data_IF_120626147927
#
_entry.id   IF_120626147927
#
_cell.length_a   1.000
_cell.length_b   1.000
_cell.length_c   1.000
_cell.angle_alpha   90.00
_cell.angle_beta   90.00
_cell.angle_gamma   90.00
#
_symmetry.space_group_name_H-M   'P 1'
#
loop_
_entity.id
_entity.type
_entity.pdbx_description
1 polymer ?
#
# COMPACT_ATOMS: atom_id res chain seq x y z
N UNK A 1 -8.02 14.86 18.48
CA UNK A 1 -7.08 14.25 18.56
C UNK A 1 -7.08 14.47 16.85
N UNK A 2 -6.01 14.18 16.06
CA UNK A 2 -5.78 14.67 14.69
C UNK A 2 -5.66 13.57 13.78
N UNK A 3 -6.07 12.64 12.92
CA UNK A 3 -6.17 11.76 12.22
C UNK A 3 -5.35 11.19 11.99
N UNK A 4 -4.03 11.94 11.52
CA UNK A 4 -2.74 12.00 11.09
C UNK A 4 -2.12 11.48 12.75
N UNK A 5 -1.82 11.84 13.69
CA UNK A 5 -1.43 12.07 15.22
C UNK A 5 -2.10 10.24 14.98
N UNK A 6 -3.68 9.91 15.35
CA UNK A 6 -4.49 8.28 15.32
C UNK A 6 -2.96 7.65 14.78
N UNK A 7 -3.11 7.30 13.08
CA UNK A 7 -2.66 6.73 12.61
C UNK A 7 -1.27 6.48 12.49
N UNK A 8 -0.32 7.64 13.33
CA UNK A 8 1.11 7.90 13.54
C UNK A 8 1.48 6.23 14.44
N UNK A 9 0.61 6.85 15.47
CA UNK A 9 0.47 5.85 16.89
C UNK A 9 0.14 4.48 16.87
N UNK A 10 -0.84 4.39 15.57
CA UNK A 10 -0.85 2.66 15.12
C UNK A 10 -0.19 2.41 14.44
N UNK A 11 1.04 3.17 13.58
CA UNK A 11 2.14 2.83 13.05
C UNK A 11 3.20 2.70 13.65
N UNK A 12 3.33 3.46 14.80
CA UNK A 12 4.53 2.90 16.02
C UNK A 12 4.20 1.95 16.27
N UNK A 13 2.76 1.22 16.57
CA UNK A 13 2.77 0.06 17.32
C UNK A 13 2.83 -1.10 16.56
N UNK A 14 2.92 -1.17 15.28
CA UNK A 14 3.17 -2.07 14.21
C UNK A 14 4.66 -2.12 14.11
N UNK A 15 5.30 -1.17 13.87
CA UNK A 15 6.99 -0.78 14.23
C UNK A 15 7.50 -1.52 15.31
N UNK A 16 7.02 -1.18 16.28
CA UNK A 16 7.67 -2.26 17.95
C UNK A 16 7.04 -3.89 17.19
N UNK A 17 6.24 -3.74 16.90
CA UNK A 17 5.71 -5.08 16.68
C UNK A 17 6.78 -5.69 15.80
N UNK A 18 6.76 -5.31 14.76
CA UNK A 18 7.93 -6.04 13.93
C UNK A 18 9.13 -6.34 14.56
N UNK A 19 10.12 -5.46 15.19
CA UNK A 19 11.15 -6.63 16.20
C UNK A 19 10.96 -7.67 16.54
N UNK A 20 9.50 -7.71 17.02
CA UNK A 20 9.29 -9.30 17.47
C UNK A 20 9.69 -10.44 16.57
N UNK A 21 8.81 -9.67 15.56
CA UNK A 21 8.71 -10.85 13.99
C UNK A 21 10.13 -10.95 13.45
N UNK A 22 10.90 -10.48 13.49
CA UNK A 22 12.61 -10.32 12.95
C UNK A 22 13.28 -11.85 13.63
N UNK A 23 12.47 -11.96 15.50
CA UNK A 23 13.27 -13.04 15.80
C UNK A 23 12.45 -14.49 15.48
N UNK A 24 11.54 -14.47 14.92
CA UNK A 24 10.80 -15.31 14.66
C UNK A 24 11.46 -16.67 13.32
N UNK A 25 11.36 -17.84 13.08
CA UNK A 25 12.08 -18.78 11.88
C UNK A 25 10.75 -18.46 11.09
N UNK A 26 11.43 -18.77 9.71
CA UNK A 26 10.32 -18.53 8.30
C UNK A 26 9.26 -19.11 8.54
N UNK A 27 9.50 -20.41 8.99
CA UNK A 27 8.32 -21.48 9.61
C UNK A 27 7.33 -20.81 10.48
N UNK A 28 7.64 -20.11 12.24
CA UNK A 28 6.92 -19.39 12.81
C UNK A 28 6.27 -18.14 12.04
N UNK A 29 6.89 -17.45 11.08
CA UNK A 29 6.24 -16.30 10.56
C UNK A 29 5.06 -16.36 9.31
N UNK A 30 5.58 -17.84 9.18
CA UNK A 30 4.39 -18.20 7.76
C UNK A 30 3.00 -18.54 8.73
N UNK A 31 3.01 -19.45 9.73
CA UNK A 31 2.25 -20.31 10.73
C UNK A 31 1.62 -18.55 11.17
N UNK A 32 2.01 -17.74 11.36
CA UNK A 32 0.85 -16.27 11.97
C UNK A 32 -0.37 -16.36 10.91
N UNK A 33 -0.55 -16.77 10.08
CA UNK A 33 -1.50 -16.80 8.38
C UNK A 33 -2.56 -17.24 9.79
N UNK A 34 -1.77 -18.57 10.24
CA UNK A 34 -3.09 -19.82 10.89
C UNK A 34 -3.74 -19.48 12.49
N UNK A 35 -2.49 -18.55 13.22
CA UNK A 35 -2.78 -17.82 14.01
C UNK A 35 -4.00 -16.86 14.11
N UNK A 36 -3.36 -16.07 13.06
CA UNK A 36 -4.53 -14.86 12.65
C UNK A 36 -6.18 -15.62 12.53
N UNK A 37 -5.99 -16.46 11.51
CA UNK A 37 -7.43 -16.68 11.08
C UNK A 37 -8.16 -18.12 12.76
N UNK A 38 -7.46 -18.55 13.32
CA UNK A 38 -7.48 -18.99 14.70
C UNK A 38 -8.04 -18.15 15.91
N UNK A 39 -7.67 -16.79 15.75
CA UNK A 39 -7.70 -15.72 16.53
C UNK A 39 -9.41 -14.50 16.27
N UNK A 40 -9.49 -14.69 14.49
CA UNK A 40 -11.05 -14.32 14.13
C UNK A 40 -12.02 -15.26 14.58
N UNK A 41 -11.60 -16.55 14.73
CA UNK A 41 -12.58 -17.95 14.89
C UNK A 41 -12.93 -17.87 16.14
N UNK A 42 -11.94 -17.18 16.97
CA UNK A 42 -12.30 -17.32 18.63
C UNK A 42 -12.76 -15.50 18.68
N UNK A 43 -13.24 -15.08 17.28
CA UNK A 43 -14.27 -13.70 17.87
C UNK A 43 -13.41 -12.25 18.15
N UNK A 44 -12.09 -12.50 17.57
CA UNK A 44 -11.13 -11.42 17.42
C UNK A 44 -11.69 -10.44 16.51
N UNK A 45 -11.77 -9.32 16.14
CA UNK A 45 -12.08 -8.50 14.76
C UNK A 45 -10.62 -8.32 14.08
N UNK A 46 -11.06 -7.89 13.09
CA UNK A 46 -9.92 -7.60 12.07
C UNK A 46 -9.40 -6.23 12.48
N UNK A 47 -9.58 -5.23 13.59
CA UNK A 47 -8.84 -4.44 13.68
C UNK A 47 -8.34 -4.57 14.85
N UNK A 48 -8.44 -5.41 15.97
CA UNK A 48 -7.56 -6.14 16.84
C UNK A 48 -6.61 -6.92 16.52
N UNK A 49 -5.99 -7.80 15.04
CA UNK A 49 -5.13 -8.33 14.78
C UNK A 49 -4.48 -7.91 14.02
N UNK A 50 -4.94 -6.28 13.03
CA UNK A 50 -4.43 -5.49 11.90
C UNK A 50 -3.10 -5.27 12.55
N UNK A 51 -2.47 -4.41 13.72
CA UNK A 51 -0.97 -4.69 14.14
C UNK A 51 -0.05 -6.03 14.04
N UNK A 52 -0.57 -6.85 14.07
CA UNK A 52 0.08 -8.21 14.07
C UNK A 52 0.31 -8.13 12.71
N UNK A 53 -0.48 -8.66 12.46
CA UNK A 53 -1.17 -9.12 10.42
C UNK A 53 0.22 -8.10 9.54
N UNK A 54 -0.07 -6.84 10.21
CA UNK A 54 0.94 -5.78 9.36
C UNK A 54 2.29 -5.88 9.99
N UNK A 55 2.51 -6.42 11.13
CA UNK A 55 3.96 -6.29 11.47
C UNK A 55 4.80 -7.52 10.60
N UNK A 56 3.73 -8.68 10.95
CA UNK A 56 4.21 -9.82 9.82
C UNK A 56 4.64 -9.75 8.76
N UNK A 57 3.52 -9.08 7.78
CA UNK A 57 3.93 -8.43 6.30
C UNK A 57 4.78 -7.98 6.24
N UNK A 58 5.24 -6.45 7.28
CA UNK A 58 6.47 -6.07 7.08
C UNK A 58 7.84 -6.98 7.32
N UNK A 59 7.93 -7.69 8.23
CA UNK A 59 9.34 -8.92 8.18
C UNK A 59 8.81 -9.71 6.64
N UNK A 60 7.61 -10.44 6.69
CA UNK A 60 8.20 -11.37 5.58
C UNK A 60 8.48 -10.47 4.28
N UNK A 61 7.97 -8.85 3.89
CA UNK A 61 8.39 -7.99 2.92
C UNK A 61 10.05 -8.01 2.97
N UNK A 62 10.81 -7.94 4.12
CA UNK A 62 11.79 -7.37 4.28
C UNK A 62 12.81 -9.04 4.35
N UNK A 63 12.65 -9.99 4.59
CA UNK A 63 12.93 -11.02 3.80
C UNK A 63 13.12 -11.30 2.68
N UNK A 64 11.73 -11.29 1.97
CA UNK A 64 11.73 -11.57 0.34
C UNK A 64 12.10 -10.80 -0.09
N UNK A 65 12.40 -9.08 -0.33
CA UNK A 65 12.94 -8.28 -0.97
C UNK A 65 13.90 -7.29 0.00
N UNK A 66 13.90 -7.11 1.17
CA UNK A 66 15.43 -6.64 1.60
C UNK A 66 14.75 -5.42 1.94
N UNK A 67 13.25 -4.83 1.95
CA UNK A 67 12.76 -3.71 1.70
C UNK A 67 11.57 -3.60 3.08
N UNK A 68 11.70 -2.91 4.09
CA UNK A 68 10.89 -2.57 5.04
C UNK A 68 9.86 -1.12 4.54
N UNK A 69 8.62 -1.52 5.11
CA UNK A 69 7.48 -0.54 4.47
C UNK A 69 7.76 0.30 5.62
N UNK A 70 7.79 1.91 4.67
CA UNK A 70 7.69 3.02 5.53
C UNK A 70 6.82 3.70 6.36
N UNK A 71 7.04 4.16 7.22
CA UNK A 71 5.66 4.54 8.71
C UNK A 71 4.56 4.67 7.82
N UNK A 72 4.75 6.12 6.66
CA UNK A 72 3.91 6.75 5.91
C UNK A 72 2.70 5.30 5.07
N UNK A 73 3.78 4.84 4.44
CA UNK A 73 2.81 3.30 3.99
C UNK A 73 2.07 2.75 4.61
N UNK A 74 2.51 2.32 5.97
CA UNK A 74 2.09 1.53 7.35
C UNK A 74 0.50 2.64 7.00
N UNK A 75 0.64 3.86 7.60
CA UNK A 75 -0.14 4.86 8.06
C UNK A 75 -1.30 4.96 6.93
N UNK A 76 -0.73 5.07 5.45
CA UNK A 76 -1.99 4.83 4.51
C UNK A 76 -2.44 3.37 4.32
N UNK A 77 -1.69 2.05 4.76
CA UNK A 77 -2.36 1.19 4.69
C UNK A 77 -3.16 0.99 5.69
N UNK A 78 -3.17 1.28 6.85
CA UNK A 78 -4.15 1.49 7.40
C UNK A 78 -5.90 2.50 7.62
N UNK A 79 -5.49 3.80 6.69
CA UNK A 79 -6.16 4.39 6.38
C UNK A 79 -7.28 3.69 5.10
N UNK A 80 -6.91 2.92 4.40
CA UNK A 80 -7.57 2.02 3.54
C UNK A 80 -7.94 0.78 4.18
N UNK A 81 -7.46 0.44 4.68
CA UNK A 81 -7.98 -0.68 5.64
C UNK A 81 -9.74 -0.15 6.58
N UNK A 82 -9.58 1.18 6.51
CA UNK A 82 -11.06 1.64 7.28
C UNK A 82 -11.72 2.31 6.64
N UNK A 83 -11.48 2.07 4.74
CA UNK A 83 -12.55 2.30 4.04
C UNK A 83 -12.24 4.32 3.30
N UNK A 84 -11.07 4.42 4.07
CA UNK A 84 -10.63 6.01 3.91
C UNK A 84 -9.88 6.23 2.63
N UNK A 85 -9.60 6.69 1.65
CA UNK A 85 -8.74 7.87 0.99
C UNK A 85 -7.33 7.90 1.62
N UNK A 86 -6.09 7.36 1.13
CA UNK A 86 -4.40 7.59 1.58
C UNK A 86 -4.18 8.62 0.44
N UNK A 87 -4.20 9.42 0.78
CA UNK A 87 -2.75 10.39 0.01
C UNK A 87 -1.44 10.07 0.43
N UNK A 88 -0.39 9.74 -0.76
CA UNK A 88 0.94 9.89 0.25
C UNK A 88 1.61 11.13 -0.77
N UNK A 89 2.57 11.78 -0.17
CA UNK A 89 3.97 12.16 -0.96
C UNK A 89 4.34 11.36 -2.52
N UNK A 90 4.88 12.67 -2.94
CA UNK A 90 6.04 11.77 -4.56
C UNK A 90 6.85 11.83 -3.19
N UNK A 91 7.73 10.12 -3.89
CA UNK A 91 8.78 9.64 -2.84
C UNK A 91 7.98 8.35 -1.74
N UNK A 92 7.02 8.48 -1.59
CA UNK A 92 6.45 7.30 -0.79
C UNK A 92 5.54 6.48 -1.62
N UNK A 93 5.76 6.19 -3.07
CA UNK A 93 5.58 4.81 -3.77
C UNK A 93 4.43 4.93 -4.53
N UNK A 94 4.11 6.18 -4.93
CA UNK A 94 2.26 6.47 -5.06
C UNK A 94 2.11 7.49 -6.38
N UNK A 95 3.04 7.76 -6.85
CA UNK A 95 2.56 8.76 -8.33
C UNK A 95 1.97 7.96 -9.26
N UNK A 96 1.09 8.28 -9.66
CA UNK A 96 0.34 7.76 -10.89
C UNK A 96 0.72 9.08 -12.23
N UNK A 97 0.38 8.63 -13.33
CA UNK A 97 1.08 10.13 -14.81
C UNK A 97 -0.62 10.33 -14.55
N UNK A 98 -0.59 11.64 -15.21
CA UNK A 98 -2.13 12.54 -15.64
C UNK A 98 -2.98 11.54 -16.27
N UNK A 99 -2.55 10.85 -17.22
CA UNK A 99 -2.61 9.71 -18.40
C UNK A 99 -3.45 8.50 -17.84
N UNK A 100 -3.27 8.44 -16.35
CA UNK A 100 -3.86 7.31 -16.15
C UNK A 100 -5.57 7.08 -15.88
N UNK A 101 -5.84 6.14 -16.46
CA UNK A 101 -7.58 6.12 -16.71
C UNK A 101 -8.00 5.76 -14.94
N UNK A 102 -9.21 6.33 -14.43
CA UNK A 102 -9.91 6.60 -13.58
C UNK A 102 -10.87 6.11 -13.50
N UNK A 103 -11.81 5.05 -13.21
CA UNK A 103 -13.00 4.89 -13.07
C UNK A 103 -13.73 5.75 -12.00
N UNK A 104 -14.97 6.37 -13.06
CA UNK A 104 -16.04 7.16 -12.03
C UNK A 104 -17.27 7.01 -11.91
N UNK A 105 -18.67 7.63 -11.24
CA UNK A 105 -19.64 6.70 -11.60
C UNK A 105 -20.41 7.30 -13.34
N UNK A 106 -19.84 8.51 -13.45
CA UNK A 106 -20.14 8.86 -14.75
C UNK A 106 -19.28 8.47 -16.10
N UNK A 107 -18.40 7.47 -15.55
CA UNK A 107 -17.46 7.04 -16.79
C UNK A 107 -16.52 7.26 -16.60
N UNK A 108 -15.56 6.69 -17.65
CA UNK A 108 -13.75 7.32 -17.28
C UNK A 108 -13.37 8.44 -17.59
N UNK A 109 -12.45 8.87 -16.54
CA UNK A 109 -11.89 9.88 -16.60
C UNK A 109 -9.82 9.75 -16.51
N UNK A 110 -8.98 10.54 -16.87
CA UNK A 110 -7.66 10.94 -16.81
C UNK A 110 -7.46 10.92 -15.03
N UNK A 111 -6.55 10.74 -14.69
CA UNK A 111 -6.15 11.56 -13.67
C UNK A 111 -5.75 12.65 -13.35
N UNK A 112 -5.19 13.81 -14.45
CA UNK A 112 -5.52 14.95 -14.67
C UNK A 112 -6.37 15.47 -14.75
N UNK A 113 -7.63 15.16 -15.34
CA UNK A 113 -9.23 15.77 -15.15
C UNK A 113 -9.67 15.97 -13.88
N UNK A 114 -9.56 14.99 -12.73
CA UNK A 114 -10.06 14.51 -11.51
C UNK A 114 -9.98 15.87 -10.78
N UNK A 115 -10.91 16.52 -10.31
CA UNK A 115 -10.90 17.78 -9.31
C UNK A 115 -11.59 17.48 -8.01
N UNK A 116 -11.44 18.38 -6.96
CA UNK A 116 -11.73 18.28 -5.81
C UNK A 116 -13.57 18.22 -5.85
N UNK A 117 -14.09 17.37 -5.42
CA UNK A 117 -16.11 17.30 -5.17
C UNK A 117 -16.06 16.26 -6.29
N UNK A 118 -15.15 15.77 -7.56
CA UNK A 118 -15.32 14.06 -8.16
C UNK A 118 -15.49 13.29 -6.99
N UNK A 119 -16.50 12.34 -8.29
CA UNK A 119 -16.78 11.18 -7.09
C UNK A 119 -15.87 9.87 -8.02
N UNK A 120 -14.98 9.38 -6.95
CA UNK A 120 -14.04 7.93 -7.88
C UNK A 120 -14.77 6.90 -6.61
N UNK A 121 -14.47 6.00 -6.97
CA UNK A 121 -14.81 4.20 -6.58
C UNK A 121 -13.95 3.84 -5.49
N UNK A 122 -14.46 3.55 -4.10
CA UNK A 122 -13.83 3.22 -2.92
C UNK A 122 -13.18 1.65 -3.34
N UNK A 123 -12.45 1.26 -2.55
CA UNK A 123 -12.33 -0.30 -2.71
C UNK A 123 -13.20 -1.41 -2.54
N UNK A 124 -14.51 -0.88 -2.08
CA UNK A 124 -15.76 -1.49 -2.35
C UNK A 124 -16.87 -1.44 -3.52
N UNK A 125 -15.90 -0.32 -4.29
CA UNK A 125 -17.10 -0.01 -5.85
C UNK A 125 -17.72 0.78 -5.10
N UNK A 126 -17.57 1.54 -3.85
CA UNK A 126 -19.02 2.93 -3.90
C UNK A 126 -18.39 3.99 -4.09
N UNK A 127 -19.28 5.18 -4.81
CA UNK A 127 -18.88 5.79 -4.71
C UNK A 127 -18.30 6.56 -3.73
N UNK A 128 -17.01 7.33 -4.03
CA UNK A 128 -16.17 8.65 -2.73
C UNK A 128 -16.08 9.69 -3.09
N UNK A 129 -16.05 10.86 -2.62
CA UNK A 129 -16.04 12.00 -3.01
C UNK A 129 -14.69 12.47 -2.71
N UNK A 130 -13.38 13.16 -4.07
CA UNK A 130 -12.61 13.43 -4.09
C UNK A 130 -12.56 14.96 -3.03
N UNK A 131 -11.67 14.79 -1.48
CA UNK A 131 -11.49 15.75 -0.98
C UNK A 131 -10.22 16.74 -1.53
N UNK A 132 -9.39 16.42 -2.30
CA UNK A 132 -8.62 17.48 -2.86
C UNK A 132 -7.69 16.82 -3.88
N UNK A 133 -7.30 17.33 -4.91
CA UNK A 133 -5.83 17.14 -5.96
C UNK A 133 -4.75 17.62 -5.49
N UNK A 134 -3.54 17.19 -5.81
CA UNK A 134 -2.26 17.67 -5.42
C UNK A 134 -1.43 17.46 -6.54
N UNK A 135 -1.25 18.02 -7.78
CA UNK A 135 -0.40 18.44 -8.58
C UNK A 135 1.31 17.75 -7.63
N UNK A 136 1.68 16.84 -8.52
CA UNK A 136 2.82 16.61 -7.72
C UNK A 136 4.45 17.45 -9.05
N UNK A 137 3.74 18.48 -9.50
CA UNK A 137 4.57 19.08 -11.03
C UNK A 137 5.48 17.96 -12.08
N UNK A 138 6.35 18.60 -12.31
CA UNK A 138 6.73 17.70 -13.85
C UNK A 138 7.68 16.93 -12.96
N UNK A 139 7.71 15.58 -13.62
CA UNK A 139 8.82 14.50 -13.06
C UNK A 139 8.86 13.40 -14.63
N UNK A 140 10.37 13.44 -14.38
CA UNK A 140 11.08 12.55 -15.71
C UNK A 140 9.80 11.23 -15.51
N UNK A 141 9.22 10.59 -16.95
CA UNK A 141 8.59 9.23 -16.63
C UNK A 141 9.44 8.28 -17.35
N UNK A 142 9.14 6.94 -17.19
CA UNK A 142 9.78 6.53 -17.77
C UNK A 142 8.91 5.07 -18.25
N UNK A 143 9.05 4.58 -19.45
CA UNK A 143 7.94 3.42 -19.47
C UNK A 143 8.91 2.07 -19.45
N UNK A 144 8.07 1.36 -18.65
CA UNK A 144 8.17 -0.03 -17.92
C UNK A 144 7.83 -0.80 -19.26
N UNK A 145 8.49 -1.71 -19.68
CA UNK A 145 7.72 -2.96 -20.64
C UNK A 145 7.87 -4.33 -19.84
N UNK A 146 6.65 -5.22 -19.16
CA UNK A 146 6.65 -5.87 -18.83
C UNK A 146 6.63 -6.79 -20.28
N UNK A 147 7.05 -8.37 -19.44
CA UNK A 147 7.37 -9.61 -20.46
C UNK A 147 6.13 -10.17 -20.76
N UNK A 148 4.96 -9.71 -20.83
CA UNK A 148 3.83 -9.90 -21.21
C UNK A 148 3.17 -9.14 -22.32
N UNK A 149 4.16 -7.80 -22.52
CA UNK A 149 3.62 -7.12 -23.66
C UNK A 149 3.05 -5.70 -23.42
N UNK A 150 2.77 -5.41 -21.91
CA UNK A 150 2.28 -4.35 -21.30
C UNK A 150 3.20 -3.37 -21.54
N UNK A 151 2.81 -2.49 -21.16
CA UNK A 151 3.49 -1.29 -20.88
C UNK A 151 3.17 -0.23 -19.67
N UNK A 152 4.22 0.07 -18.60
CA UNK A 152 3.62 1.08 -17.62
C UNK A 152 4.43 1.93 -17.72
N UNK A 153 3.75 3.27 -17.73
CA UNK A 153 4.20 4.17 -17.40
C UNK A 153 4.68 5.01 -16.01
N UNK A 154 5.58 5.19 -15.46
CA UNK A 154 6.06 5.52 -14.11
C UNK A 154 7.29 6.79 -14.03
N UNK A 155 7.54 7.31 -12.26
CA UNK A 155 8.21 8.20 -12.34
C UNK A 155 9.55 7.41 -11.97
N UNK A 156 10.51 7.70 -11.98
CA UNK A 156 11.87 7.08 -11.18
C UNK A 156 12.09 6.77 -10.08
N UNK A 157 11.34 7.92 -8.96
CA UNK A 157 11.01 7.01 -7.67
C UNK A 157 10.48 6.16 -7.24
N UNK A 158 8.80 5.69 -8.30
CA UNK A 158 8.45 4.35 -8.31
C UNK A 158 9.08 2.93 -8.12
N UNK A 159 8.80 1.97 -7.02
CA UNK A 159 9.35 1.13 -6.59
C UNK A 159 8.04 0.37 -7.13
N UNK A 160 9.19 -0.73 -8.10
CA UNK A 160 8.32 -2.05 -8.44
C UNK A 160 8.48 -3.10 -7.89
N UNK A 161 7.23 -4.08 -7.34
CA UNK A 161 7.45 -5.51 -7.00
C UNK A 161 7.11 -6.09 -8.25
N UNK A 162 8.51 -6.65 -8.63
CA UNK A 162 8.44 -7.57 -9.59
C UNK A 162 9.22 -8.75 -9.40
N UNK A 163 8.40 -10.17 -10.13
CA UNK A 163 9.00 -11.35 -10.35
C UNK A 163 9.78 -11.66 -11.29
N UNK A 164 11.09 -11.92 -10.93
CA UNK A 164 12.37 -12.65 -12.03
C UNK A 164 12.09 -13.77 -12.14
N UNK A 165 11.84 -14.44 -13.47
CA UNK A 165 11.95 -15.72 -13.78
C UNK A 165 13.46 -16.49 -13.88
N UNK A 166 14.78 -15.57 -13.33
CA UNK A 166 15.65 -16.00 -13.18
C UNK A 166 15.92 -16.40 -11.51
N UNK A 167 15.68 -17.42 -11.15
CA UNK A 167 16.05 -17.91 -9.58
C UNK A 167 16.77 -17.36 -8.89
N UNK A 168 18.08 -16.87 -9.37
CA UNK A 168 19.23 -16.64 -8.26
C UNK A 168 19.59 -15.29 -8.09
N UNK A 169 19.10 -13.95 -8.57
CA UNK A 169 19.22 -12.88 -7.80
C UNK A 169 18.72 -11.76 -8.03
N UNK A 170 17.87 -10.88 -6.66
CA UNK A 170 16.74 -10.10 -6.63
C UNK A 170 17.88 -8.45 -7.07
N UNK A 171 17.87 -8.02 -8.27
CA UNK A 171 18.48 -6.88 -8.46
C UNK A 171 17.68 -5.76 -8.00
N UNK A 172 17.76 -4.63 -6.51
CA UNK A 172 17.06 -3.68 -6.86
C UNK A 172 17.31 -2.17 -7.70
#
# INVERSE_FOLDING_TARGET
MSEIKRLRKMADKIYAKMENMQRLSDSELKSKTDEFKLRLANGETLEQILPDAYAAVGEAAYRSIGLRPYKVQIMGAIALNEGKIAEQKTGEGKSVSLCTPMPTPDGWKTAGDIKDGDMLFDRHGKPTKVTGVYPQGKKQIYEVHLADGRIVETADEHLWSVYRRDRKKLQT
#
